data_IF_554850403598
#
_entry.id   IF_554850403598
#
_cell.length_a   1.000
_cell.length_b   1.000
_cell.length_c   1.000
_cell.angle_alpha   90.00
_cell.angle_beta   90.00
_cell.angle_gamma   90.00
#
_symmetry.space_group_name_H-M   'P 1'
#
loop_
_entity.id
_entity.type
_entity.pdbx_description
1 polymer ?
#
# COMPACT_ATOMS: atom_id res chain seq x y z
N UNK A 1 -9.98 -12.99 -6.94
CA UNK A 1 -9.13 -13.66 -5.69
C UNK A 1 -8.97 -15.28 -5.42
N UNK A 2 -8.03 -15.72 -5.43
CA UNK A 2 -7.77 -17.37 -4.73
C UNK A 2 -7.05 -17.47 -3.72
N UNK A 3 -7.79 -18.09 -2.43
CA UNK A 3 -7.41 -18.29 -1.12
C UNK A 3 -7.18 -19.84 -0.88
N UNK A 4 -6.14 -20.18 -0.34
CA UNK A 4 -5.89 -21.23 0.21
C UNK A 4 -7.05 -21.90 1.26
N UNK A 5 -7.99 -22.69 0.87
CA UNK A 5 -8.36 -23.29 2.25
C UNK A 5 -7.37 -24.25 3.03
N UNK A 6 -6.94 -23.52 4.55
CA UNK A 6 -6.66 -24.00 5.72
C UNK A 6 -7.26 -25.08 6.59
N UNK A 7 -8.77 -25.25 6.54
CA UNK A 7 -9.28 -25.97 7.25
C UNK A 7 -10.25 -26.40 6.60
N UNK A 8 -11.14 -27.64 7.01
CA UNK A 8 -12.07 -28.07 6.98
C UNK A 8 -13.59 -26.68 6.60
N UNK A 9 -14.21 -26.69 5.73
CA UNK A 9 -15.32 -25.89 5.82
C UNK A 9 -14.62 -24.34 5.56
N UNK A 10 -13.86 -24.52 5.37
CA UNK A 10 -12.76 -23.33 4.58
C UNK A 10 -13.58 -21.68 5.62
N UNK A 11 -14.21 -21.62 6.11
CA UNK A 11 -14.20 -20.37 7.36
C UNK A 11 -14.08 -19.20 6.83
N UNK A 12 -15.01 -19.03 5.24
CA UNK A 12 -14.35 -17.87 5.31
C UNK A 12 -15.21 -16.15 5.35
N UNK A 13 -14.46 -15.68 5.93
CA UNK A 13 -14.57 -14.50 6.73
C UNK A 13 -14.41 -13.15 5.62
N UNK A 14 -14.93 -11.95 5.76
CA UNK A 14 -14.30 -10.47 5.08
C UNK A 14 -14.38 -9.10 6.16
N UNK A 15 -13.68 -8.26 5.98
CA UNK A 15 -13.90 -7.14 6.78
C UNK A 15 -13.36 -5.83 6.19
N UNK A 16 -12.79 -5.39 7.15
CA UNK A 16 -11.64 -3.88 7.03
C UNK A 16 -11.82 -2.82 5.70
N UNK A 17 -13.30 -2.54 5.63
CA UNK A 17 -13.13 -2.06 4.25
C UNK A 17 -12.34 -0.12 4.16
N UNK A 18 -11.74 -0.15 3.28
CA UNK A 18 -11.05 1.15 3.36
C UNK A 18 -11.23 2.18 1.75
N UNK A 19 -11.84 3.35 2.06
CA UNK A 19 -12.29 4.13 0.85
C UNK A 19 -10.82 4.64 0.42
N UNK A 20 -9.79 4.73 1.06
CA UNK A 20 -8.98 5.09 0.62
C UNK A 20 -7.51 4.19 1.43
N UNK A 21 -6.24 3.81 1.01
CA UNK A 21 -4.94 3.46 1.29
C UNK A 21 -4.00 3.53 1.08
N UNK A 22 -2.87 4.18 1.28
CA UNK A 22 -1.72 3.82 0.27
C UNK A 22 -0.55 2.67 0.91
N UNK A 23 0.15 2.40 -0.72
CA UNK A 23 0.70 0.92 -0.34
C UNK A 23 1.65 1.14 0.40
N UNK A 24 1.41 0.54 1.73
CA UNK A 24 2.20 0.52 2.56
C UNK A 24 1.17 0.29 4.39
N UNK A 25 0.34 1.43 4.17
CA UNK A 25 -0.12 1.79 5.55
C UNK A 25 0.52 1.65 6.27
N UNK A 26 1.49 2.48 6.14
CA UNK A 26 2.74 2.84 6.95
C UNK A 26 2.51 3.77 8.28
N UNK A 27 1.06 3.65 8.95
CA UNK A 27 0.76 4.12 10.28
C UNK A 27 -0.33 3.35 10.86
N UNK A 28 -0.71 2.49 10.07
CA UNK A 28 -1.80 1.57 10.88
C UNK A 28 -3.14 2.34 10.55
N UNK A 29 -3.17 2.90 9.65
CA UNK A 29 -4.58 3.27 9.47
C UNK A 29 -4.75 3.99 7.72
N UNK A 30 -6.22 4.34 7.61
CA UNK A 30 -6.24 4.24 5.89
C UNK A 30 -7.78 5.49 6.37
N UNK A 31 -8.23 5.20 5.28
CA UNK A 31 -9.95 6.10 5.47
C UNK A 31 -10.33 5.23 5.50
N UNK A 32 -11.03 4.89 6.88
CA UNK A 32 -12.26 3.35 7.56
C UNK A 32 -13.80 3.74 7.03
N UNK A 33 -14.19 2.62 6.41
CA UNK A 33 -15.68 3.42 5.93
C UNK A 33 -16.26 1.83 6.20
N UNK A 34 -17.63 1.75 6.06
CA UNK A 34 -18.41 0.45 5.83
C UNK A 34 -18.88 0.57 3.89
N UNK A 35 -19.23 -1.08 4.48
CA UNK A 35 -19.40 -1.62 2.57
C UNK A 35 -19.96 -2.70 2.66
N UNK A 36 -21.02 -2.58 1.69
CA UNK A 36 -21.76 -3.94 1.05
C UNK A 36 -21.34 -4.91 0.12
N UNK A 37 -20.91 -5.57 0.08
CA UNK A 37 -20.08 -6.82 -0.51
C UNK A 37 -20.51 -7.64 -1.00
N UNK A 38 -20.78 -7.95 -2.44
CA UNK A 38 -21.43 -9.19 -2.94
C UNK A 38 -20.17 -10.10 -3.76
N UNK A 39 -20.60 -11.08 -2.95
CA UNK A 39 -19.06 -12.30 -3.34
C UNK A 39 -19.72 -14.10 -3.96
N UNK A 40 -18.85 -14.06 -5.17
CA UNK A 40 -19.47 -15.34 -5.59
C UNK A 40 -18.21 -15.92 -5.12
N UNK A 41 -18.61 -17.41 -4.74
CA UNK A 41 -17.51 -18.44 -4.74
C UNK A 41 -17.86 -19.17 -5.44
N UNK A 42 -16.00 -20.05 -5.83
CA UNK A 42 -16.45 -20.96 -6.44
C UNK A 42 -14.78 -21.98 -5.99
N UNK A 43 -15.47 -23.61 -5.55
CA UNK A 43 -14.33 -24.35 -5.57
C UNK A 43 -13.53 -24.66 -6.24
N UNK A 44 -11.92 -24.87 -6.29
CA UNK A 44 -11.12 -25.15 -7.22
C UNK A 44 -10.31 -26.23 -6.39
N UNK A 45 -10.92 -27.43 -6.69
CA UNK A 45 -10.03 -28.86 -6.17
C UNK A 45 -9.02 -28.93 -6.61
N UNK A 46 -8.22 -28.50 -7.91
CA UNK A 46 -7.16 -29.27 -8.79
C UNK A 46 -6.57 -28.04 -8.94
N UNK A 47 -6.71 -26.51 -8.10
CA UNK A 47 -5.67 -25.43 -7.53
C UNK A 47 -4.90 -25.46 -6.50
N UNK A 48 -3.86 -25.73 -6.80
CA UNK A 48 -2.70 -25.87 -4.62
C UNK A 48 -2.37 -23.92 -4.67
N UNK A 49 -2.97 -23.17 -4.11
CA UNK A 49 -2.18 -22.14 -3.35
C UNK A 49 -1.77 -22.27 -2.24
N UNK A 50 -0.44 -21.57 -2.14
CA UNK A 50 -0.26 -21.77 -0.52
C UNK A 50 -0.33 -20.20 0.04
N UNK A 51 -0.63 -19.22 -0.88
CA UNK A 51 -0.77 -17.98 -0.38
C UNK A 51 -1.31 -17.01 -0.94
N UNK A 52 -2.59 -15.98 -0.49
CA UNK A 52 -3.58 -15.29 -1.34
C UNK A 52 -2.38 -15.07 -3.35
N UNK A 53 -3.28 -15.40 -4.38
CA UNK A 53 -3.54 -14.87 -5.25
C UNK A 53 -4.50 -14.13 -5.97
N UNK A 54 -4.13 -13.12 -6.76
CA UNK A 54 -5.37 -12.56 -7.31
C UNK A 54 -4.80 -12.02 -8.87
N UNK A 55 -6.14 -12.05 -9.52
CA UNK A 55 -6.26 -11.45 -10.89
C UNK A 55 -7.01 -10.13 -10.78
N UNK A 56 -6.62 -9.20 -11.54
CA UNK A 56 -7.20 -8.12 -11.86
C UNK A 56 -8.11 -7.88 -12.95
N UNK A 57 -9.10 -7.56 -13.15
CA UNK A 57 -10.47 -7.34 -14.18
C UNK A 57 -9.69 -6.16 -15.27
N UNK A 58 -8.65 -5.05 -14.76
CA UNK A 58 -8.29 -4.36 -15.43
C UNK A 58 -7.12 -3.69 -14.82
N UNK A 59 -6.72 -2.49 -15.05
CA UNK A 59 -5.16 -1.84 -14.53
C UNK A 59 -5.22 -1.66 -12.80
N UNK A 60 -3.75 -2.01 -12.60
CA UNK A 60 -3.73 -1.21 -11.38
C UNK A 60 -3.67 -0.18 -10.76
N UNK A 61 -3.57 0.74 -11.50
CA UNK A 61 -3.29 2.14 -11.83
C UNK A 61 -4.51 2.67 -11.86
N UNK A 62 -5.10 3.61 -10.58
CA UNK A 62 -6.17 4.21 -10.85
C UNK A 62 -5.88 5.53 -11.59
N UNK A 63 -7.04 4.97 -12.52
CA UNK A 63 -7.43 6.53 -13.73
C UNK A 63 -7.33 7.78 -13.07
N UNK A 64 -7.96 7.69 -11.98
CA UNK A 64 -7.88 9.06 -11.31
C UNK A 64 -6.69 9.79 -10.54
N UNK A 65 -5.56 9.00 -10.89
CA UNK A 65 -4.37 9.57 -10.27
C UNK A 65 -2.99 10.06 -11.37
N UNK A 66 -3.95 10.80 -11.92
CA UNK A 66 -2.94 11.36 -13.49
C UNK A 66 -2.07 12.33 -13.35
N UNK A 67 -1.89 13.05 -11.83
CA UNK A 67 -1.04 14.12 -11.86
C UNK A 67 0.27 13.71 -11.30
N UNK A 68 1.42 14.48 -11.13
CA UNK A 68 2.53 14.63 -10.78
C UNK A 68 2.84 14.02 -9.56
N UNK A 69 3.84 13.53 -9.60
CA UNK A 69 4.63 12.77 -8.05
C UNK A 69 5.20 13.50 -7.75
N UNK A 70 5.48 13.69 -6.09
CA UNK A 70 6.59 14.07 -5.50
C UNK A 70 6.86 12.44 -4.78
N UNK A 71 8.62 12.17 -4.71
CA UNK A 71 8.80 10.97 -4.43
C UNK A 71 10.07 11.74 -3.53
N UNK A 72 10.11 10.39 -2.30
CA UNK A 72 11.33 10.15 -1.42
C UNK A 72 12.29 9.42 -1.30
N UNK A 73 12.92 8.85 -1.46
CA UNK A 73 13.85 7.67 -1.36
C UNK A 73 14.83 7.15 -0.19
N UNK A 74 14.92 5.89 0.01
CA UNK A 74 16.25 5.59 1.42
C UNK A 74 16.93 4.12 0.35
N UNK A 75 18.09 4.29 0.80
CA UNK A 75 19.19 2.82 0.34
C UNK A 75 19.29 2.47 1.57
N UNK A 76 20.02 1.14 1.49
CA UNK A 76 20.77 0.52 2.29
C UNK A 76 20.40 -0.94 2.61
N UNK A 77 20.93 -1.80 2.97
CA UNK A 77 21.03 -3.49 3.22
C UNK A 77 19.43 -3.99 3.84
N UNK A 78 18.75 -3.16 4.62
CA UNK A 78 17.53 -3.68 5.37
C UNK A 78 16.17 -2.83 4.43
N UNK A 79 15.66 -3.68 3.79
CA UNK A 79 14.45 -2.94 2.63
C UNK A 79 13.47 -2.44 4.01
N UNK A 80 13.04 -2.98 5.45
CA UNK A 80 12.48 -2.27 6.07
C UNK A 80 12.77 -0.91 6.54
N UNK A 81 13.94 -1.05 7.06
CA UNK A 81 14.90 0.68 7.47
C UNK A 81 14.64 1.39 6.29
N UNK A 82 14.73 1.33 5.08
CA UNK A 82 14.79 2.20 3.83
C UNK A 82 13.18 2.48 3.83
N UNK A 83 12.18 1.29 4.16
CA UNK A 83 10.97 1.78 3.88
C UNK A 83 10.51 3.25 4.77
N UNK A 84 10.65 2.84 6.44
CA UNK A 84 10.74 3.78 7.26
C UNK A 84 11.46 4.79 7.02
N UNK A 85 12.60 4.86 6.26
CA UNK A 85 13.60 5.99 6.13
C UNK A 85 12.55 6.90 5.34
N UNK A 86 12.54 5.97 3.98
CA UNK A 86 11.50 7.26 2.96
C UNK A 86 10.34 7.57 2.97
N UNK A 87 9.62 7.11 4.26
CA UNK A 87 8.49 7.70 5.09
C UNK A 87 8.69 8.84 5.88
N UNK A 88 10.08 8.60 6.19
CA UNK A 88 10.42 10.04 7.46
C UNK A 88 10.68 11.08 6.29
N UNK A 89 11.49 10.85 5.30
CA UNK A 89 12.38 11.36 4.51
C UNK A 89 10.40 12.54 3.90
N UNK A 90 9.81 11.71 3.66
CA UNK A 90 8.10 12.24 3.12
C UNK A 90 7.42 12.97 4.13
N UNK A 91 7.88 12.36 5.55
CA UNK A 91 7.11 13.82 6.66
C UNK A 91 7.93 15.05 6.80
N UNK A 92 8.75 14.79 6.78
CA UNK A 92 9.95 16.01 6.76
C UNK A 92 9.45 17.03 5.36
N UNK A 93 9.75 16.80 3.79
CA UNK A 93 8.95 17.67 3.05
C UNK A 93 7.71 17.81 3.39
N UNK A 94 6.25 16.94 3.86
CA UNK A 94 5.00 17.43 3.92
C UNK A 94 4.97 18.76 5.04
N UNK A 95 6.38 18.38 6.47
CA UNK A 95 6.20 19.41 7.47
C UNK A 95 6.26 20.91 6.76
N UNK A 96 7.79 20.70 5.57
CA UNK A 96 8.31 22.24 5.27
C UNK A 96 7.59 22.54 4.20
N UNK A 97 6.82 22.09 3.40
CA UNK A 97 6.26 22.26 2.02
C UNK A 97 4.88 23.03 2.44
N UNK A 98 4.20 22.46 3.01
CA UNK A 98 2.78 22.09 3.40
C UNK A 98 2.12 22.55 4.92
N UNK A 99 3.32 22.64 5.75
CA UNK A 99 2.95 23.36 6.69
C UNK A 99 2.61 22.01 7.97
N UNK A 100 2.33 20.85 7.57
CA UNK A 100 1.59 19.91 8.32
C UNK A 100 2.35 19.89 9.63
N UNK A 101 1.33 19.45 10.66
CA UNK A 101 2.25 18.89 11.56
C UNK A 101 3.06 17.65 11.78
N UNK A 102 3.64 16.58 12.44
CA UNK A 102 3.71 15.64 12.33
C UNK A 102 2.85 14.29 12.15
N UNK A 103 2.09 14.15 12.83
CA UNK A 103 1.20 13.31 12.81
C UNK A 103 0.13 13.70 11.76
N UNK A 104 -0.24 14.75 11.27
CA UNK A 104 -0.99 15.13 10.11
C UNK A 104 -0.35 14.27 8.63
N UNK A 105 0.94 14.15 8.37
CA UNK A 105 1.75 14.14 7.43
C UNK A 105 2.12 12.73 7.95
N UNK A 106 2.03 12.05 9.11
CA UNK A 106 1.89 11.02 8.72
C UNK A 106 1.05 10.05 8.26
N UNK A 107 -0.20 10.46 9.04
CA UNK A 107 -1.48 9.80 8.37
C UNK A 107 -1.94 10.07 7.16
N UNK A 108 -1.23 11.07 6.37
CA UNK A 108 -1.27 11.50 5.06
C UNK A 108 -0.08 10.45 4.45
N UNK A 109 0.86 10.35 4.77
CA UNK A 109 1.73 9.00 4.13
C UNK A 109 0.74 7.60 4.22
N UNK A 110 -0.13 7.23 4.96
CA UNK A 110 -0.76 6.15 5.56
C UNK A 110 -1.55 5.86 4.32
N UNK A 111 -2.47 7.26 4.13
CA UNK A 111 -3.67 7.60 3.21
C UNK A 111 -3.50 7.32 2.08
N UNK A 112 -2.57 8.09 1.69
CA UNK A 112 -2.03 8.27 0.23
C UNK A 112 -0.72 8.25 -0.83
N UNK A 113 0.35 7.74 -0.09
CA UNK A 113 1.63 7.45 -0.20
C UNK A 113 1.77 5.68 -0.72
N UNK A 114 2.20 5.96 -1.93
CA UNK A 114 2.56 4.21 -2.26
C UNK A 114 4.11 3.95 -2.43
N UNK A 115 4.19 3.05 -1.33
CA UNK A 115 5.52 2.24 -1.15
C UNK A 115 6.18 1.48 -2.32
N UNK A 116 6.99 1.28 -2.82
CA UNK A 116 7.39 1.03 -3.76
C UNK A 116 9.15 0.26 -3.52
N UNK A 117 9.37 -1.29 -3.96
CA UNK A 117 10.38 -1.46 -3.68
C UNK A 117 11.27 -0.99 -5.44
N UNK A 118 12.28 -0.36 -5.42
CA UNK A 118 12.49 0.63 -6.88
C UNK A 118 13.53 -0.10 -6.90
N UNK A 119 14.42 -0.99 -6.25
CA UNK A 119 15.64 -1.89 -6.75
C UNK A 119 16.35 -2.66 -5.46
N UNK A 120 16.30 -3.78 -6.14
CA UNK A 120 16.67 -5.06 -5.41
C UNK A 120 17.97 -6.02 -5.96
N UNK A 121 18.43 -5.58 -6.91
CA UNK A 121 19.79 -5.83 -7.38
C UNK A 121 20.99 -5.75 -7.13
N UNK A 122 21.29 -4.78 -6.29
CA UNK A 122 22.81 -4.06 -6.80
C UNK A 122 23.24 -3.81 -4.53
N UNK A 123 23.38 -5.43 -4.57
CA UNK A 123 23.35 -5.92 -2.80
C UNK A 123 24.99 -5.26 -2.69
N UNK A 124 25.14 -4.88 -1.18
CA UNK A 124 24.49 -5.14 0.05
C UNK A 124 23.12 -3.95 -0.21
N UNK A 125 22.76 -3.05 -1.29
CA UNK A 125 22.26 -2.13 -1.16
C UNK A 125 21.15 -2.30 -1.96
N UNK A 126 19.39 -1.91 -1.34
CA UNK A 126 18.42 -2.09 -1.81
C UNK A 126 17.82 -0.73 -1.92
N UNK A 127 16.78 0.08 -2.73
CA UNK A 127 16.52 1.34 -3.13
C UNK A 127 15.12 0.97 -2.51
N UNK A 128 14.20 1.67 -1.62
CA UNK A 128 12.84 1.62 -1.25
C UNK A 128 12.22 3.28 -1.86
N UNK A 129 11.13 3.23 -2.25
CA UNK A 129 10.77 4.66 -2.73
C UNK A 129 9.15 5.18 -1.95
N UNK A 130 9.37 6.36 -1.88
CA UNK A 130 7.31 6.24 -1.03
C UNK A 130 7.32 7.69 -1.96
N UNK A 131 5.89 7.25 -2.60
CA UNK A 131 5.53 8.34 -3.85
C UNK A 131 4.15 9.01 -3.41
N UNK A 132 3.84 10.34 -3.52
CA UNK A 132 3.30 10.75 -3.03
C UNK A 132 2.59 11.58 -4.16
N UNK A 133 0.73 11.39 -4.52
CA UNK A 133 0.46 11.93 -5.56
C UNK A 133 0.17 13.37 -5.15
N UNK A 134 0.76 13.97 -6.03
CA UNK A 134 0.00 16.23 -5.90
C UNK A 134 -0.80 15.98 -5.70
N UNK A 135 -2.00 15.15 -6.31
CA UNK A 135 -3.48 15.16 -6.71
C UNK A 135 -4.16 15.46 -5.19
N UNK A 136 -3.37 15.18 -4.29
CA UNK A 136 -4.12 15.33 -2.32
C UNK A 136 -3.98 16.44 -2.58
N UNK A 137 -3.33 17.22 -2.99
CA UNK A 137 -3.53 18.62 -2.25
C UNK A 137 -4.42 19.10 -3.65
N UNK A 138 -5.34 20.36 -3.19
CA UNK A 138 -6.69 20.84 -4.24
C UNK A 138 -5.98 22.35 -4.36
#
# INVERSE_FOLDING_TARGET
>A
LYLPIQVEGALFSTGDAHAAQGDGECCVTAIETWSKLTLKFDLLSMKNVQEPQLRTSGPLCKTTNTAPYFATTAQGPDLYANAQQSIRYMIDHLIIERGLTWEEAYILCSVAVDLKISEIVDAPNWLVSAFLPESVFV
#
